data_IF_959195723790
#
_entry.id   IF_959195723790
#
_cell.length_a   1.000
_cell.length_b   1.000
_cell.length_c   1.000
_cell.angle_alpha   90.00
_cell.angle_beta   90.00
_cell.angle_gamma   90.00
#
_symmetry.space_group_name_H-M   'P 1'
#
loop_
_entity.id
_entity.type
_entity.pdbx_description
1 polymer ?
#
# COMPACT_ATOMS: atom_id res chain seq x y z
N UNK A 1 -16.98 -3.84 -0.49
CA UNK A 1 -16.08 -4.95 0.09
C UNK A 1 -15.27 -3.63 0.51
N UNK A 2 -14.58 -3.90 1.62
CA UNK A 2 -12.65 -3.26 2.14
C UNK A 2 -11.69 -3.31 1.53
N UNK A 3 -11.30 -2.08 1.46
CA UNK A 3 -9.97 -1.81 0.53
C UNK A 3 -8.48 -2.33 1.64
N UNK A 4 -8.97 -1.75 3.06
CA UNK A 4 -7.72 -2.42 3.72
C UNK A 4 -8.33 -3.42 4.90
N UNK A 5 -7.81 -4.54 5.27
CA UNK A 5 -8.53 -5.48 5.85
C UNK A 5 -6.99 -6.12 6.59
N UNK A 6 -7.22 -6.22 8.15
CA UNK A 6 -6.22 -6.03 9.12
C UNK A 6 -4.96 -5.84 9.37
N UNK A 7 -5.10 -4.13 8.68
CA UNK A 7 -4.25 -2.78 8.71
C UNK A 7 -3.07 -3.27 7.30
N UNK A 8 -3.83 -4.15 6.37
CA UNK A 8 -2.89 -4.02 4.94
C UNK A 8 -3.90 -3.86 4.09
N UNK A 9 -3.43 -4.02 3.59
CA UNK A 9 -4.28 -3.80 1.88
C UNK A 9 -4.90 -5.22 1.59
N UNK A 10 -6.23 -5.59 1.16
CA UNK A 10 -7.24 -6.91 1.42
C UNK A 10 -6.36 -7.69 0.27
N UNK A 11 -6.12 -9.19 0.14
CA UNK A 11 -6.16 -9.81 -0.56
C UNK A 11 -6.20 -9.53 -1.98
N UNK A 12 -7.31 -9.11 -2.56
CA UNK A 12 -7.60 -8.97 -3.65
C UNK A 12 -7.36 -7.49 -4.40
N UNK A 13 -7.53 -6.73 -3.28
CA UNK A 13 -6.67 -5.17 -3.84
C UNK A 13 -5.09 -5.61 -4.55
N UNK A 14 -4.34 -6.42 -3.31
CA UNK A 14 -3.05 -6.74 -3.77
C UNK A 14 -2.77 -7.38 -4.87
N UNK A 15 -3.42 -8.36 -5.35
CA UNK A 15 -2.97 -9.23 -6.68
C UNK A 15 -3.97 -8.26 -8.22
N UNK A 16 -5.05 -7.65 -7.67
CA UNK A 16 -5.16 -6.62 -8.66
C UNK A 16 -4.48 -5.08 -8.90
N UNK A 17 -3.47 -4.58 -7.56
CA UNK A 17 -2.50 -4.10 -8.20
C UNK A 17 -1.78 -4.77 -8.93
N UNK A 18 -0.93 -5.97 -8.05
CA UNK A 18 0.13 -6.68 -9.01
C UNK A 18 -0.09 -6.97 -10.47
N UNK A 19 -1.11 -7.82 -10.69
CA UNK A 19 -1.59 -7.87 -12.20
C UNK A 19 -1.91 -7.20 -12.92
N UNK A 20 -2.62 -5.93 -12.83
CA UNK A 20 -2.71 -4.42 -13.07
C UNK A 20 -1.30 -3.85 -13.92
N UNK A 21 -0.44 -3.65 -12.35
CA UNK A 21 0.87 -2.85 -12.53
C UNK A 21 1.83 -3.90 -13.91
N UNK A 22 2.06 -5.35 -13.95
CA UNK A 22 2.40 -5.98 -14.53
C UNK A 22 2.04 -5.90 -16.19
N UNK A 23 0.51 -6.00 -15.94
CA UNK A 23 0.22 -5.68 -17.40
C UNK A 23 0.22 -4.62 -18.33
N UNK A 24 0.20 -3.20 -17.63
CA UNK A 24 0.35 -1.54 -17.93
C UNK A 24 2.02 -1.79 -18.22
N UNK A 25 2.76 -2.25 -17.39
CA UNK A 25 4.37 -2.35 -17.68
C UNK A 25 4.75 -3.11 -18.75
N UNK A 26 4.24 -4.38 -18.74
CA UNK A 26 4.65 -4.99 -20.47
C UNK A 26 4.23 -4.75 -21.34
N UNK A 27 2.79 -3.92 -21.30
CA UNK A 27 1.84 -3.11 -22.81
C UNK A 27 2.85 -2.06 -22.92
N UNK A 28 3.11 -1.07 -22.14
CA UNK A 28 3.92 -0.43 -22.25
C UNK A 28 5.25 -0.40 -23.24
N UNK A 29 5.80 -1.76 -22.97
CA UNK A 29 7.04 -1.79 -23.75
C UNK A 29 6.86 -2.52 -24.98
N UNK A 30 5.20 -3.04 -25.73
CA UNK A 30 5.31 -3.80 -26.44
C UNK A 30 4.25 -2.97 -27.63
N UNK A 31 3.67 -1.67 -26.86
CA UNK A 31 3.39 -0.42 -27.74
C UNK A 31 3.83 0.49 -28.57
N UNK A 32 4.41 0.33 -29.29
CA UNK A 32 5.41 1.21 -30.42
C UNK A 32 4.57 2.18 -30.94
N UNK A 33 3.54 2.27 -31.50
CA UNK A 33 2.75 3.15 -31.47
C UNK A 33 2.79 4.51 -30.48
N UNK A 34 2.73 4.31 -29.17
CA UNK A 34 2.46 5.37 -28.36
C UNK A 34 3.67 6.26 -28.39
N UNK A 35 3.21 7.35 -28.12
CA UNK A 35 4.55 8.61 -28.20
C UNK A 35 5.70 8.32 -27.07
N UNK A 36 6.43 8.66 -26.96
CA UNK A 36 7.58 8.12 -25.78
C UNK A 36 7.31 9.08 -24.58
N UNK A 37 6.63 9.66 -24.18
CA UNK A 37 6.04 10.55 -22.60
C UNK A 37 4.98 9.76 -21.96
N UNK A 38 4.08 9.82 -22.58
CA UNK A 38 2.77 8.56 -22.25
C UNK A 38 3.50 7.24 -22.21
N UNK A 39 4.20 6.26 -22.95
CA UNK A 39 4.85 5.08 -22.52
C UNK A 39 5.93 5.28 -21.61
N UNK A 40 6.57 6.09 -20.93
CA UNK A 40 7.44 5.96 -20.39
C UNK A 40 6.62 6.55 -18.74
N UNK A 41 5.60 6.84 -18.93
CA UNK A 41 4.83 7.03 -17.46
C UNK A 41 4.35 5.71 -17.48
N UNK A 42 3.38 5.39 -18.23
CA UNK A 42 2.85 4.22 -18.59
C UNK A 42 3.71 3.06 -18.16
N UNK A 43 5.00 3.01 -18.33
CA UNK A 43 5.94 2.01 -17.60
C UNK A 43 6.28 2.49 -16.22
N UNK A 44 6.66 3.19 -15.68
CA UNK A 44 6.82 3.37 -14.10
C UNK A 44 5.83 3.61 -13.37
N UNK A 45 4.50 3.56 -13.77
CA UNK A 45 3.06 3.34 -13.22
C UNK A 45 2.76 2.20 -13.25
N UNK A 46 3.09 1.07 -13.91
CA UNK A 46 3.09 -0.43 -14.34
C UNK A 46 4.10 -1.16 -13.16
N UNK A 47 5.23 -0.27 -13.23
CA UNK A 47 6.18 -0.69 -12.26
C UNK A 47 5.96 -0.41 -10.75
N UNK A 48 5.30 0.92 -10.89
CA UNK A 48 5.16 1.53 -9.29
C UNK A 48 3.67 0.58 -8.89
N UNK A 49 3.02 0.38 -9.23
CA UNK A 49 1.77 -0.29 -9.29
C UNK A 49 1.72 -1.93 -8.90
N UNK A 50 3.18 -2.61 -9.58
CA UNK A 50 3.49 -4.22 -9.35
C UNK A 50 4.18 -4.68 -8.19
N UNK A 51 5.01 -3.22 -8.07
CA UNK A 51 5.86 -3.24 -6.72
C UNK A 51 5.23 -2.48 -5.70
N UNK A 52 4.03 -2.13 -5.62
CA UNK A 52 2.74 -1.77 -4.44
C UNK A 52 2.23 -3.14 -3.61
N UNK A 53 1.52 -3.78 -5.05
CA UNK A 53 1.12 -5.13 -5.28
C UNK A 53 1.98 -6.05 -4.29
N UNK A 54 2.98 -6.16 -5.12
CA UNK A 54 4.00 -7.33 -4.78
C UNK A 54 4.66 -7.01 -2.88
N UNK A 55 5.13 -5.92 -2.88
CA UNK A 55 5.26 -5.37 -1.37
C UNK A 55 4.62 -5.29 -0.29
N UNK A 56 3.08 -4.84 -0.52
CA UNK A 56 1.92 -4.89 0.26
C UNK A 56 1.87 -6.52 0.77
N UNK A 57 1.65 -7.50 -0.38
CA UNK A 57 1.54 -9.12 -0.08
C UNK A 57 2.87 -9.62 0.83
N UNK A 58 4.16 -9.39 0.69
CA UNK A 58 5.38 -9.62 1.31
C UNK A 58 5.27 -9.02 3.03
N UNK A 59 4.70 -7.88 2.78
CA UNK A 59 4.33 -7.16 4.05
C UNK A 59 3.67 -8.45 5.45
N UNK A 60 2.19 -8.49 4.58
CA UNK A 60 0.76 -8.90 5.24
C UNK A 60 1.41 -10.41 5.45
N UNK A 61 2.51 -11.36 4.28
CA UNK A 61 3.19 -12.54 5.65
C UNK A 61 4.39 -12.54 6.29
N UNK A 62 4.64 -11.15 6.57
CA UNK A 62 5.78 -11.12 7.53
C UNK A 62 4.59 -10.16 8.75
N UNK A 63 3.34 -10.54 8.43
CA UNK A 63 2.02 -9.68 9.30
C UNK A 63 2.67 -8.10 9.80
N UNK A 64 3.57 -7.53 8.87
CA UNK A 64 3.19 -6.20 9.06
C UNK A 64 1.86 -5.62 8.38
N UNK A 65 1.45 -4.49 9.34
CA UNK A 65 0.10 -4.30 9.29
C UNK A 65 0.27 -2.42 8.86
N UNK A 66 0.57 -1.74 8.27
CA UNK A 66 0.90 -0.52 7.86
C UNK A 66 -0.09 0.56 8.17
N UNK A 67 -1.40 -0.26 7.96
CA UNK A 67 -2.69 0.68 8.37
C UNK A 67 -3.56 0.57 9.91
N UNK A 68 -2.89 -0.09 10.17
CA UNK A 68 -3.24 -0.52 11.63
C UNK A 68 -2.88 0.64 12.75
N UNK A 69 -3.68 0.68 13.46
CA UNK A 69 -3.98 1.65 14.78
C UNK A 69 -3.01 1.10 16.28
N UNK A 70 -2.26 0.40 16.20
CA UNK A 70 -1.39 -0.58 17.10
C UNK A 70 -0.75 0.50 17.42
N UNK A 71 0.00 1.52 16.86
CA UNK A 71 1.17 2.71 17.14
C UNK A 71 0.36 3.20 18.19
N UNK A 72 -1.09 3.65 17.82
CA UNK A 72 -1.79 4.56 19.13
C UNK A 72 -2.11 3.71 20.07
N UNK A 73 -2.38 2.66 20.22
CA UNK A 73 -2.31 1.89 21.25
C UNK A 73 -1.24 1.34 22.18
N UNK A 74 -0.53 1.43 21.55
CA UNK A 74 1.16 1.40 21.83
C UNK A 74 1.60 2.55 23.20
N UNK A 75 1.23 3.67 22.13
CA UNK A 75 1.17 5.01 22.78
C UNK A 75 0.58 5.22 23.93
N UNK A 76 -0.99 5.17 24.14
CA UNK A 76 -1.59 4.98 25.22
C UNK A 76 -1.15 4.77 26.42
N UNK A 77 -0.75 3.36 26.32
CA UNK A 77 0.07 2.49 27.20
C UNK A 77 1.08 2.78 27.72
N UNK A 78 1.95 3.60 27.26
CA UNK A 78 2.93 4.88 28.01
C UNK A 78 2.44 6.07 29.04
N UNK A 79 1.13 6.12 28.41
CA UNK A 79 0.36 7.53 29.21
C UNK A 79 0.67 6.85 30.87
N UNK A 80 1.30 8.00 31.47
CA UNK A 80 1.30 7.57 32.99
C UNK A 80 -0.18 8.41 33.71
N UNK A 81 -0.62 8.14 34.59
CA UNK A 81 -2.05 8.30 35.44
C UNK A 81 -1.99 10.16 35.62
N UNK A 82 -1.04 10.84 35.47
CA UNK A 82 -0.48 12.37 35.58
C UNK A 82 -0.72 12.96 34.22
N UNK A 83 -0.55 12.31 32.82
CA UNK A 83 -0.91 13.08 31.93
C UNK A 83 -2.28 12.86 31.28
N UNK A 84 -2.74 11.98 32.17
CA UNK A 84 -4.33 11.99 31.71
C UNK A 84 -5.38 13.27 32.31
N UNK A 85 -5.03 13.81 33.53
CA UNK A 85 -5.27 14.60 34.39
C UNK A 85 -5.16 16.15 34.10
N UNK A 86 -4.80 16.29 33.48
CA UNK A 86 -3.93 17.73 32.60
C UNK A 86 -5.04 17.53 30.58
N UNK A 87 -5.62 16.88 30.34
CA UNK A 87 -6.28 16.76 28.95
C UNK A 87 -7.73 17.77 29.33
N UNK A 88 -7.53 19.33 28.84
CA UNK A 88 -8.72 20.35 29.11
C UNK A 88 -9.99 19.38 28.69
N UNK A 89 -10.96 19.22 28.89
CA UNK A 89 -12.44 18.78 28.17
C UNK A 89 -12.86 19.54 27.11
#
# INVERSE_FOLDING_TARGET
MKFVEAGNFSGWVRITLFVVGLTAFGMSLALDWLPRVPRMAAFLLGFGLMALGGISSRAHMLNIKPFDNSYKKARESYKTEDDKHDEPK
#
